data_IF_183508894489
#
_entry.id   IF_183508894489
#
_cell.length_a   1.000
_cell.length_b   1.000
_cell.length_c   1.000
_cell.angle_alpha   90.00
_cell.angle_beta   90.00
_cell.angle_gamma   90.00
#
_symmetry.space_group_name_H-M   'P 1'
#
loop_
_entity.id
_entity.type
_entity.pdbx_description
1 polymer ?
#
# COMPACT_ATOMS: atom_id res chain seq x y z
N UNK A 1 -0.11 22.34 -13.32
CA UNK A 1 -1.43 21.58 -12.87
C UNK A 1 -1.39 20.39 -11.91
N UNK A 2 -2.76 20.58 -11.24
CA UNK A 2 -3.22 19.82 -10.23
C UNK A 2 -3.64 18.53 -11.00
N UNK A 3 -2.90 16.86 -10.48
CA UNK A 3 -3.71 16.15 -10.29
C UNK A 3 -5.26 15.63 -10.54
N UNK A 4 -5.79 15.18 -11.12
CA UNK A 4 -7.57 15.03 -11.38
C UNK A 4 -8.24 14.90 -10.01
N UNK A 5 -9.16 15.42 -9.59
CA UNK A 5 -9.98 14.95 -8.09
C UNK A 5 -9.86 14.05 -7.87
N UNK A 6 -9.95 13.25 -8.35
CA UNK A 6 -10.62 11.52 -8.16
C UNK A 6 -9.19 10.91 -7.90
N UNK A 7 -7.99 11.19 -8.34
CA UNK A 7 -6.66 10.77 -8.41
C UNK A 7 -6.20 11.39 -6.49
N UNK A 8 -6.40 12.63 -6.87
CA UNK A 8 -6.08 13.15 -5.29
C UNK A 8 -6.88 13.06 -3.96
N UNK A 9 -7.85 12.42 -4.47
CA UNK A 9 -8.87 11.73 -3.06
C UNK A 9 -8.13 10.46 -2.96
N UNK A 10 -8.13 9.48 -4.10
CA UNK A 10 -7.71 7.97 -3.85
C UNK A 10 -6.04 8.28 -2.95
N UNK A 11 -5.27 9.24 -3.75
CA UNK A 11 -4.22 9.07 -3.21
C UNK A 11 -4.17 9.79 -1.34
N UNK A 12 -5.34 10.38 -1.28
CA UNK A 12 -5.37 10.82 -0.21
C UNK A 12 -5.85 9.72 1.39
N UNK A 13 -7.00 8.78 0.87
CA UNK A 13 -7.20 7.54 0.95
C UNK A 13 -6.18 6.45 1.21
N UNK A 14 -5.14 6.54 0.14
CA UNK A 14 -4.29 5.58 0.54
C UNK A 14 -2.74 5.73 1.76
N UNK A 15 -2.67 7.44 1.60
CA UNK A 15 -1.74 7.90 2.37
C UNK A 15 -2.49 7.41 4.19
N UNK A 16 -3.58 8.52 4.53
CA UNK A 16 -4.12 7.80 5.73
C UNK A 16 -4.36 6.63 5.52
N UNK A 17 -4.65 5.81 5.03
CA UNK A 17 -5.01 4.13 5.59
C UNK A 17 -3.72 3.31 5.69
N UNK A 18 -2.90 4.08 4.66
CA UNK A 18 -1.16 3.69 5.12
C UNK A 18 -0.42 3.90 6.15
N UNK A 19 -0.21 4.90 6.56
CA UNK A 19 -0.38 5.33 7.89
C UNK A 19 -0.44 5.24 9.06
N UNK A 20 -1.91 4.76 9.36
CA UNK A 20 -3.10 4.00 10.28
C UNK A 20 -2.43 2.51 10.32
N UNK A 21 -2.27 1.99 8.88
CA UNK A 21 -1.80 0.90 8.82
C UNK A 21 -0.24 0.31 9.61
N UNK A 22 0.56 1.68 9.15
CA UNK A 22 2.31 1.35 9.24
C UNK A 22 1.74 1.05 11.16
N UNK A 23 1.02 2.57 11.41
CA UNK A 23 1.30 2.70 12.97
C UNK A 23 0.98 1.47 13.75
N UNK A 24 -0.10 1.12 13.47
CA UNK A 24 -1.43 -0.04 14.04
C UNK A 24 0.16 -1.62 14.07
N UNK A 25 0.88 -1.75 12.80
CA UNK A 25 1.48 -3.03 12.53
C UNK A 25 2.90 -2.68 13.17
N UNK A 26 3.21 -1.58 13.67
CA UNK A 26 4.29 -1.15 14.71
C UNK A 26 3.73 -1.37 16.27
N UNK A 27 2.54 -1.01 16.24
CA UNK A 27 1.87 -1.16 17.69
C UNK A 27 2.03 -2.76 18.25
N UNK A 28 1.34 -3.86 17.21
CA UNK A 28 1.58 -5.12 17.17
C UNK A 28 2.51 -5.66 17.37
N UNK A 29 4.04 -5.00 16.93
CA UNK A 29 5.11 -5.29 17.60
C UNK A 29 5.58 -5.70 19.00
N UNK A 30 5.32 -4.41 19.50
CA UNK A 30 5.27 -4.47 20.99
C UNK A 30 4.06 -5.30 22.28
N UNK A 31 2.66 -5.22 21.78
CA UNK A 31 1.50 -5.34 22.48
C UNK A 31 0.70 -6.25 21.29
N UNK A 32 0.59 -7.44 21.20
CA UNK A 32 -0.72 -8.08 20.61
C UNK A 32 -1.84 -7.98 20.86
N UNK A 33 -2.58 -7.40 19.84
CA UNK A 33 -4.00 -6.66 20.33
C UNK A 33 -5.21 -7.46 18.91
N UNK A 34 -6.37 -8.42 19.59
CA UNK A 34 -7.15 -8.73 18.49
C UNK A 34 -7.39 -7.71 18.06
N UNK A 35 -8.22 -6.77 18.58
CA UNK A 35 -8.83 -5.23 18.11
C UNK A 35 -8.01 -4.25 17.06
N UNK A 36 -6.55 -4.00 17.32
CA UNK A 36 -5.15 -3.96 16.84
C UNK A 36 -5.19 -4.41 15.08
N UNK A 37 -5.32 -5.72 15.47
CA UNK A 37 -5.02 -6.83 14.15
C UNK A 37 -5.74 -6.93 13.46
N UNK A 38 -7.27 -6.26 13.85
CA UNK A 38 -8.94 -5.99 12.74
C UNK A 38 -8.45 -5.02 12.01
N UNK A 39 -8.42 -4.11 13.36
CA UNK A 39 -8.09 -2.57 12.23
C UNK A 39 -6.99 -2.44 11.32
N UNK A 40 -5.95 -2.91 11.73
CA UNK A 40 -4.39 -3.08 10.83
C UNK A 40 -5.11 -3.44 9.57
N UNK A 41 -5.93 -4.97 9.52
CA UNK A 41 -6.13 -5.41 8.86
C UNK A 41 -7.40 -4.82 7.67
N UNK A 42 -8.20 -4.30 8.32
CA UNK A 42 -9.30 -3.10 7.89
C UNK A 42 -8.58 -2.24 6.85
N UNK A 43 -8.19 -1.36 7.89
CA UNK A 43 -6.74 -0.25 6.94
C UNK A 43 -5.92 -0.81 5.78
N UNK A 44 -5.51 -1.50 5.89
CA UNK A 44 -4.63 -2.44 4.88
C UNK A 44 -5.67 -2.81 3.65
N UNK A 45 -6.69 -3.13 3.92
CA UNK A 45 -7.80 -3.48 2.86
C UNK A 45 -7.89 -2.49 2.19
N UNK A 46 -8.05 -1.49 2.78
CA UNK A 46 -8.78 0.32 2.31
C UNK A 46 -7.38 0.73 1.39
N UNK A 47 -6.12 0.70 2.25
CA UNK A 47 -5.08 1.32 1.27
C UNK A 47 -4.81 0.03 -0.22
N UNK A 48 -5.23 -1.31 -0.20
CA UNK A 48 -4.75 -1.71 -1.73
C UNK A 48 -5.44 -1.84 -2.57
N UNK A 49 -6.75 -1.30 -1.96
CA UNK A 49 -8.09 -0.83 -3.00
C UNK A 49 -7.61 0.31 -3.14
N UNK A 50 -7.48 1.15 -2.67
CA UNK A 50 -6.37 2.86 -3.25
C UNK A 50 -5.34 2.60 -4.01
N UNK A 51 -4.69 1.28 -3.58
CA UNK A 51 -3.29 1.51 -4.98
C UNK A 51 -4.11 0.84 -6.06
N UNK A 52 -4.47 -0.20 -6.44
CA UNK A 52 -4.97 -0.71 -7.21
C UNK A 52 -5.97 0.29 -8.26
N UNK A 53 -6.48 0.98 -6.97
CA UNK A 53 -7.38 2.24 -8.01
C UNK A 53 -6.79 3.64 -8.82
N UNK A 54 -5.61 3.45 -8.15
CA UNK A 54 -4.66 4.39 -8.72
C UNK A 54 -3.76 3.89 -9.84
N UNK A 55 -3.42 2.54 -9.61
CA UNK A 55 -2.84 1.92 -10.67
C UNK A 55 -4.29 1.26 -11.91
N UNK A 56 -5.27 1.04 -12.11
CA UNK A 56 -6.34 1.23 -12.73
C UNK A 56 -6.48 2.90 -13.90
N UNK A 57 -6.65 4.19 -12.64
CA UNK A 57 -6.77 5.05 -13.41
C UNK A 57 -4.78 4.92 -14.67
N UNK A 58 -4.05 5.12 -13.66
CA UNK A 58 -2.54 5.38 -15.02
C UNK A 58 -2.27 4.07 -15.61
N UNK A 59 -3.41 3.08 -15.93
CA UNK A 59 -2.73 1.86 -16.55
C UNK A 59 -2.42 2.37 -17.77
N UNK A 60 -2.84 3.30 -18.47
CA UNK A 60 -2.75 3.60 -19.84
C UNK A 60 -1.21 4.93 -19.95
N UNK A 61 -1.42 5.48 -18.91
CA UNK A 61 0.18 6.56 -18.72
C UNK A 61 1.12 5.82 -18.73
N UNK A 62 1.45 4.84 -18.06
CA UNK A 62 2.28 3.98 -16.99
C UNK A 62 1.76 2.46 -16.71
N UNK A 63 1.93 1.64 -18.47
CA UNK A 63 1.01 0.23 -17.92
C UNK A 63 2.16 -0.82 -16.87
N UNK A 64 3.20 -0.57 -17.07
CA UNK A 64 4.17 -1.38 -16.54
C UNK A 64 4.54 -1.03 -14.89
N UNK A 65 4.06 0.34 -14.19
CA UNK A 65 4.09 0.77 -13.01
C UNK A 65 2.68 0.08 -12.31
N UNK A 66 1.20 0.36 -13.44
CA UNK A 66 -0.07 -0.51 -13.08
C UNK A 66 -0.26 -1.67 -12.42
N UNK A 67 0.78 -2.33 -13.52
CA UNK A 67 1.03 -3.72 -13.32
C UNK A 67 1.66 -4.27 -12.10
N UNK A 68 2.82 -3.74 -12.12
CA UNK A 68 3.20 -3.81 -10.88
C UNK A 68 2.80 -4.03 -9.59
N UNK A 69 2.06 -2.20 -9.65
CA UNK A 69 1.07 -2.21 -8.54
C UNK A 69 -0.08 -3.14 -7.92
N UNK A 70 -0.70 -3.42 -9.09
CA UNK A 70 -1.59 -4.91 -8.83
C UNK A 70 -1.19 -5.65 -8.48
N UNK A 71 0.33 -6.42 -8.92
CA UNK A 71 0.92 -7.92 -8.46
C UNK A 71 1.18 -7.34 -6.76
N UNK A 72 1.16 -6.03 -6.74
CA UNK A 72 2.11 -5.24 -4.78
C UNK A 72 1.29 -5.76 -4.11
N UNK A 73 -0.44 -5.27 -4.50
CA UNK A 73 -1.55 -5.58 -3.90
C UNK A 73 -1.88 -6.47 -3.59
N UNK A 74 -1.75 -7.46 -4.56
CA UNK A 74 -2.34 -9.23 -3.97
C UNK A 74 -0.77 -9.84 -3.01
N UNK A 75 0.15 -9.24 -3.21
CA UNK A 75 1.43 -9.70 -2.06
C UNK A 75 1.39 -9.11 -0.18
N UNK A 76 0.91 -8.25 -0.79
CA UNK A 76 0.61 -7.47 0.64
C UNK A 76 -0.17 -8.05 1.52
N UNK A 77 -1.58 -8.38 1.02
CA UNK A 77 -2.61 -9.78 2.28
C UNK A 77 -1.84 -11.07 2.36
N UNK A 78 -1.22 -11.60 0.85
CA UNK A 78 -0.70 -13.14 0.84
C UNK A 78 0.76 -12.79 2.11
N UNK A 79 1.30 -12.29 2.13
CA UNK A 79 2.78 -11.98 2.92
C UNK A 79 2.03 -11.47 4.71
N UNK A 80 1.09 -10.76 4.29
CA UNK A 80 0.42 -10.21 5.90
C UNK A 80 -0.36 -12.07 6.49
N UNK A 81 -0.88 -12.79 4.95
CA UNK A 81 -1.33 -14.22 6.30
C UNK A 81 -0.51 -14.90 6.55
N UNK A 82 0.67 -15.21 5.48
CA UNK A 82 1.35 -15.77 5.74
C UNK A 82 2.69 -15.72 6.57
N UNK A 83 2.90 -14.16 7.13
CA UNK A 83 3.90 -13.93 8.18
C UNK A 83 3.78 -15.23 9.57
N UNK A 84 2.04 -15.30 9.97
CA UNK A 84 1.70 -15.94 11.07
C UNK A 84 1.94 -17.78 11.00
N UNK A 85 2.73 -17.84 9.82
CA UNK A 85 3.46 -18.98 9.85
C UNK A 85 4.71 -19.24 9.66
N UNK A 86 5.07 -17.92 9.09
CA UNK A 86 6.89 -18.02 8.44
C UNK A 86 7.55 -17.85 9.74
N UNK A 87 9.04 -18.91 9.65
CA UNK A 87 9.78 -18.23 10.39
C UNK A 87 9.41 -17.95 11.91
N UNK A 88 8.62 -19.27 12.61
CA UNK A 88 8.52 -19.19 14.16
C UNK A 88 9.51 -18.90 14.59
N UNK A 89 9.34 -18.73 15.96
CA UNK A 89 9.96 -18.11 16.76
C UNK A 89 11.28 -17.01 16.97
N UNK A 90 13.04 -17.32 16.82
CA UNK A 90 13.49 -16.47 17.07
C UNK A 90 13.76 -15.26 15.81
N UNK A 91 13.79 -15.82 14.90
CA UNK A 91 13.58 -15.20 13.33
C UNK A 91 12.63 -14.68 12.88
N UNK A 92 11.27 -14.71 13.96
CA UNK A 92 10.36 -14.26 13.41
C UNK A 92 10.46 -12.34 12.62
N UNK A 93 10.73 -12.04 13.31
CA UNK A 93 10.88 -10.51 12.97
C UNK A 93 11.90 -9.92 11.42
N UNK A 94 12.34 -11.21 10.85
CA UNK A 94 12.64 -10.89 9.72
C UNK A 94 11.23 -10.92 8.87
N UNK A 95 10.19 -11.55 8.94
CA UNK A 95 9.25 -11.19 8.41
C UNK A 95 8.48 -10.43 8.44
N UNK A 96 8.03 -9.92 9.63
CA UNK A 96 7.55 -8.71 10.32
C UNK A 96 8.39 -7.26 9.48
N UNK A 97 10.02 -7.36 9.21
CA UNK A 97 10.64 -5.95 8.62
C UNK A 97 10.14 -6.23 7.34
N UNK A 98 10.50 -7.64 6.50
CA UNK A 98 9.67 -7.90 5.16
C UNK A 98 8.23 -7.28 4.95
N UNK A 99 7.35 -8.03 5.65
CA UNK A 99 6.12 -7.11 5.34
C UNK A 99 6.28 -5.52 5.39
N UNK A 100 6.54 -4.94 6.40
CA UNK A 100 7.23 -3.15 6.92
C UNK A 100 7.37 -3.06 5.28
N UNK A 101 8.45 -3.58 4.84
CA UNK A 101 9.33 -2.93 3.70
C UNK A 101 8.63 -2.65 2.51
N UNK A 102 7.95 -4.03 2.28
CA UNK A 102 6.59 -4.46 1.29
C UNK A 102 5.46 -3.70 1.49
N UNK A 103 4.93 -3.22 2.52
CA UNK A 103 3.67 -2.19 3.01
C UNK A 103 4.36 -0.49 2.87
N UNK A 104 5.85 -0.36 2.97
CA UNK A 104 6.24 1.32 2.48
C UNK A 104 6.04 1.47 1.07
N UNK A 105 6.78 0.33 -0.03
CA UNK A 105 7.23 0.40 -1.10
C UNK A 105 5.48 0.64 -1.90
N UNK A 106 4.74 -0.04 -0.99
CA UNK A 106 3.42 0.37 -1.72
C UNK A 106 2.58 1.96 -1.78
N UNK A 107 2.93 2.44 -0.50
CA UNK A 107 3.05 3.58 -0.47
C UNK A 107 3.77 4.55 -1.12
N UNK A 108 5.20 4.04 -1.54
CA UNK A 108 5.69 4.91 -2.57
C UNK A 108 5.10 4.95 -4.28
N UNK A 109 4.66 3.29 -4.28
CA UNK A 109 4.10 3.23 -5.47
C UNK A 109 2.90 4.21 -5.68
N UNK A 110 1.89 4.30 -4.80
CA UNK A 110 0.73 4.94 -4.83
C UNK A 110 1.41 6.60 -5.18
N UNK A 111 2.80 7.03 -4.59
CA UNK A 111 2.73 8.25 -4.73
C UNK A 111 3.13 8.75 -6.14
N UNK A 112 3.88 7.57 -6.54
CA UNK A 112 4.43 7.24 -8.17
C UNK A 112 3.25 7.61 -9.37
N UNK A 113 2.26 6.46 -9.08
CA UNK A 113 1.42 6.35 -10.06
C UNK A 113 0.33 7.56 -10.13
N UNK A 114 0.25 8.44 -9.13
CA UNK A 114 -0.32 9.74 -8.80
C UNK A 114 0.33 10.60 -9.35
N UNK A 115 1.81 10.85 -8.94
CA UNK A 115 2.57 11.92 -10.07
C UNK A 115 2.66 11.63 -11.55
N UNK A 116 1.97 10.50 -11.91
CA UNK A 116 1.97 10.21 -13.30
C UNK A 116 0.46 10.53 -14.40
N UNK A 117 0.25 11.50 -13.55
CA UNK A 117 -1.05 12.26 -13.80
C UNK A 117 -0.78 13.56 -14.33
N UNK A 118 0.29 14.06 -13.19
CA UNK A 118 0.53 15.49 -13.18
C UNK A 118 1.50 15.57 -14.10
N UNK A 119 2.12 14.46 -14.79
CA UNK A 119 3.33 14.70 -15.86
C UNK A 119 2.92 14.54 -17.11
N UNK A 120 1.64 14.03 -17.57
CA UNK A 120 0.89 13.30 -18.51
C UNK A 120 0.51 14.86 -18.83
N UNK A 121 0.21 15.64 -18.51
CA UNK A 121 -0.84 17.16 -18.36
C UNK A 121 0.25 17.64 -19.47
N UNK A 122 1.29 17.83 -18.83
CA UNK A 122 2.84 18.52 -19.11
C UNK A 122 3.43 18.32 -20.65
N UNK A 123 2.95 17.58 -20.76
CA UNK A 123 3.32 17.18 -22.70
C UNK A 123 2.21 17.36 -23.35
N UNK A 124 1.05 17.67 -22.72
CA UNK A 124 -0.12 18.08 -24.18
C UNK A 124 -0.05 19.95 -24.17
N UNK A 125 0.77 20.26 -23.32
CA UNK A 125 0.60 21.90 -23.85
C UNK A 125 2.37 22.42 -24.27
#
# INVERSE_FOLDING_TARGET
>A
MQAPVHTRVTLMLARVTGAATLLMGLSLWRAPSPMVLQSHAGCAALMVLALWALAWQARRLAPGMALLAAAWGLLLPALGFAQLSLLPGAHHWVIQVLHLLVGLSALVQAERLAATHRQGERRVV
#
